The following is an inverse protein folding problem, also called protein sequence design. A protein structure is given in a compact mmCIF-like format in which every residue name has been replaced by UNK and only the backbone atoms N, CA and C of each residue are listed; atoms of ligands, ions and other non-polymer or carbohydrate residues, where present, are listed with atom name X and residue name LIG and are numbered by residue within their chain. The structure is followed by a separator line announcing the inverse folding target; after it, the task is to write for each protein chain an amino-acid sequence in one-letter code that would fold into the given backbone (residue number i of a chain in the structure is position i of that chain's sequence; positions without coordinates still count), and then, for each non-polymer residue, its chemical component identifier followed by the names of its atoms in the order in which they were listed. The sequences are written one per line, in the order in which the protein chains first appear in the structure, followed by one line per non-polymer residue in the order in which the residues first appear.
data_IF_986177938048
#
_entry.id   IF_986177938048
#
_cell.length_a   1.000
_cell.length_b   1.000
_cell.length_c   1.000
_cell.angle_alpha   90.00
_cell.angle_beta   90.00
_cell.angle_gamma   90.00
#
_symmetry.space_group_name_H-M   'P 1'
#
loop_
_entity.id
_entity.type
_entity.pdbx_description
1 polymer ?
#
# COMPACT_ATOMS: atom_id res chain seq x y z
N UNK A 1 22.84 9.05 -9.57
CA UNK A 1 22.07 9.68 -8.64
C UNK A 1 22.31 8.61 -7.17
N UNK A 2 21.55 9.09 -5.91
CA UNK A 2 22.35 8.26 -4.92
C UNK A 2 20.63 7.55 -4.59
N UNK A 3 21.03 6.08 -4.55
CA UNK A 3 19.93 5.42 -4.50
C UNK A 3 18.79 6.16 -3.32
N UNK A 4 17.55 5.82 -3.36
CA UNK A 4 16.63 6.56 -2.61
C UNK A 4 17.07 5.30 -1.09
N UNK A 5 16.57 5.70 0.40
CA UNK A 5 16.50 5.21 1.46
C UNK A 5 15.24 4.47 1.76
N UNK A 6 15.03 2.87 1.91
CA UNK A 6 14.10 2.09 1.80
C UNK A 6 13.94 1.68 3.66
N UNK A 7 12.36 2.47 4.24
CA UNK A 7 12.11 2.10 5.46
C UNK A 7 10.85 1.59 5.65
N UNK A 8 10.85 0.35 5.97
CA UNK A 8 9.87 -0.46 6.15
C UNK A 8 9.07 -0.01 8.20
N UNK A 9 8.20 0.52 8.00
CA UNK A 9 7.11 0.39 9.30
C UNK A 9 6.52 -0.96 9.24
N UNK A 10 6.56 -1.97 10.19
CA UNK A 10 5.75 -3.13 10.11
C UNK A 10 4.90 -2.92 11.83
N UNK A 11 3.93 -3.90 11.87
CA UNK A 11 3.33 -4.36 13.30
C UNK A 11 2.15 -4.59 13.07
N UNK A 12 0.60 -4.31 14.16
CA UNK A 12 -0.36 -5.05 14.18
C UNK A 12 -1.15 -4.17 13.92
N UNK A 13 -2.43 -4.22 14.03
CA UNK A 13 -3.61 -3.01 13.20
C UNK A 13 -3.64 -2.24 15.00
N UNK A 14 -3.61 -0.40 14.86
CA UNK A 14 -3.46 0.22 16.38
C UNK A 14 -2.51 0.44 16.28
N UNK A 15 -1.05 -0.12 16.21
CA UNK A 15 -0.01 -0.28 16.71
C UNK A 15 0.78 1.19 16.96
N UNK A 16 0.30 1.71 16.17
CA UNK A 16 0.86 3.71 15.57
C UNK A 16 1.72 3.56 14.43
N UNK A 17 1.71 2.59 13.77
CA UNK A 17 2.58 2.50 12.14
C UNK A 17 2.36 4.21 11.71
N UNK A 18 0.80 4.75 11.21
CA UNK A 18 0.85 6.05 10.82
C UNK A 18 1.12 7.24 11.30
N UNK A 19 1.33 6.91 12.68
CA UNK A 19 1.66 8.08 13.74
C UNK A 19 3.58 8.04 13.52
N UNK A 20 4.15 6.69 13.44
CA UNK A 20 5.40 7.11 13.28
C UNK A 20 5.69 7.80 11.60
N UNK A 21 4.71 7.07 11.01
CA UNK A 21 4.60 7.60 9.39
C UNK A 21 4.63 9.42 9.44
N UNK A 22 3.97 9.50 9.88
CA UNK A 22 3.70 10.97 9.98
C UNK A 22 4.48 12.14 10.38
N UNK A 23 4.99 11.48 11.58
CA UNK A 23 6.25 12.41 12.06
C UNK A 23 7.64 12.28 11.04
N UNK A 24 7.77 11.14 10.37
CA UNK A 24 9.00 10.81 9.61
C UNK A 24 8.62 12.15 8.51
N UNK A 25 7.49 12.02 8.10
CA UNK A 25 7.26 13.03 7.17
C UNK A 25 7.34 14.55 7.37
N UNK A 26 6.79 14.83 8.64
CA UNK A 26 7.19 16.13 9.14
C UNK A 26 8.00 16.56 9.42
N UNK A 27 9.26 15.55 9.94
CA UNK A 27 10.44 15.82 10.03
C UNK A 27 11.33 16.52 8.83
N UNK A 28 11.35 15.66 8.04
CA UNK A 28 11.95 15.60 6.63
C UNK A 28 11.49 16.97 5.88
N UNK A 29 9.96 17.23 5.95
CA UNK A 29 9.83 18.39 5.12
C UNK A 29 9.38 18.29 3.67
N UNK A 30 9.72 19.52 2.84
CA UNK A 30 9.91 19.25 1.56
C UNK A 30 10.06 18.46 0.78
N UNK A 31 11.23 17.27 1.39
CA UNK A 31 11.94 16.17 0.55
C UNK A 31 10.51 15.75 -0.06
N UNK A 32 10.76 14.65 -1.47
CA UNK A 32 10.06 14.43 -2.00
C UNK A 32 9.78 12.69 -1.52
N UNK A 33 9.37 12.04 -0.34
CA UNK A 33 8.65 10.91 0.03
C UNK A 33 7.96 10.09 -0.71
N UNK A 34 8.13 8.87 -1.07
CA UNK A 34 7.04 7.70 -1.58
C UNK A 34 6.61 7.28 -0.46
N UNK A 35 5.30 7.46 -0.05
CA UNK A 35 4.47 6.45 0.53
C UNK A 35 3.84 5.26 0.41
N UNK A 36 3.92 4.19 0.47
CA UNK A 36 3.40 2.74 0.39
C UNK A 36 2.53 1.68 1.68
N UNK A 37 1.72 2.05 1.01
CA UNK A 37 1.32 1.56 2.26
C UNK A 37 0.48 -0.39 1.73
N UNK A 38 0.75 -0.92 2.34
CA UNK A 38 0.73 -2.54 1.84
C UNK A 38 -0.75 -2.71 2.03
N UNK A 39 -1.87 -2.05 2.62
CA UNK A 39 -2.96 -2.39 2.65
C UNK A 39 -3.59 -1.75 1.70
N UNK A 40 -3.16 -1.04 0.89
CA UNK A 40 -3.67 -0.66 -0.38
C UNK A 40 -3.22 -1.49 -1.76
N UNK A 41 -2.67 -2.69 -1.25
CA UNK A 41 -1.94 -4.03 -2.65
C UNK A 41 -3.58 -5.50 -1.79
N UNK A 42 -4.73 -4.94 -1.47
CA UNK A 42 -5.38 -6.48 -1.41
C UNK A 42 -5.96 -6.83 -2.97
N UNK A 43 -5.94 -7.85 -3.23
CA UNK A 43 -6.25 -8.28 -4.03
C UNK A 43 -7.62 -7.49 -4.41
N UNK A 44 -7.55 -7.60 -5.72
CA UNK A 44 -9.38 -6.98 -6.20
C UNK A 44 -10.44 -8.01 -6.22
N UNK A 45 -11.21 -7.93 -5.61
CA UNK A 45 -12.10 -9.09 -5.39
C UNK A 45 -13.61 -8.70 -6.04
N UNK A 46 -13.29 -7.49 -6.99
CA UNK A 46 -14.92 -7.60 -7.84
C UNK A 46 -15.33 -8.59 -8.71
N UNK A 47 -14.37 -9.50 -8.82
CA UNK A 47 -14.99 -10.80 -9.57
C UNK A 47 -15.70 -11.47 -8.59
N UNK A 48 -15.89 -11.65 -7.28
CA UNK A 48 -16.63 -12.25 -6.46
C UNK A 48 -18.20 -11.50 -5.93
N UNK A 49 -19.31 -12.09 -5.60
CA UNK A 49 -20.63 -11.22 -4.87
C UNK A 49 -20.33 -10.89 -3.86
N UNK A 50 -20.69 -9.74 -3.61
CA UNK A 50 -21.06 -8.81 -2.03
C UNK A 50 -20.83 -10.24 -1.12
N UNK A 51 -21.34 -11.27 -0.90
CA UNK A 51 -21.23 -11.87 0.18
C UNK A 51 -20.68 -12.63 0.64
N UNK A 52 -19.72 -13.25 -0.62
CA UNK A 52 -18.74 -14.13 -0.98
C UNK A 52 -16.98 -13.05 -0.46
N UNK A 53 -17.31 -11.73 -0.44
CA UNK A 53 -16.17 -10.89 -0.31
C UNK A 53 -16.02 -10.74 1.05
N UNK A 54 -17.46 -10.84 1.40
CA UNK A 54 -17.87 -10.63 3.24
C UNK A 54 -17.45 -11.72 4.02
N UNK A 55 -16.89 -12.80 3.40
CA UNK A 55 -16.35 -13.67 4.42
C UNK A 55 -15.04 -14.26 3.85
N UNK A 56 -14.44 -13.45 3.19
CA UNK A 56 -13.01 -13.70 2.66
C UNK A 56 -12.00 -13.09 3.51
N UNK A 57 -11.06 -14.35 3.87
CA UNK A 57 -10.02 -14.06 5.11
C UNK A 57 -8.74 -13.22 4.78
N UNK A 58 -8.98 -11.77 4.92
CA UNK A 58 -7.77 -10.62 4.80
C UNK A 58 -6.71 -10.77 5.36
N UNK A 59 -6.20 -11.88 6.77
CA UNK A 59 -5.29 -11.95 7.45
C UNK A 59 -4.60 -13.26 6.72
N UNK A 60 -4.77 -13.88 5.69
CA UNK A 60 -4.08 -14.72 4.85
C UNK A 60 -3.18 -13.75 3.96
N UNK A 61 -1.95 -14.02 3.80
CA UNK A 61 -0.78 -13.36 3.30
C UNK A 61 -1.36 -13.27 1.52
N UNK A 62 -1.37 -14.62 1.02
CA UNK A 62 -2.21 -14.33 -0.37
C UNK A 62 -3.58 -13.38 -0.29
N UNK A 63 -4.02 -12.99 0.50
CA UNK A 63 -5.10 -11.63 0.12
C UNK A 63 -4.55 -10.43 -0.43
N UNK A 64 -3.08 -10.34 -0.42
CA UNK A 64 -2.10 -9.25 -0.88
C UNK A 64 -1.33 -9.91 -1.66
N UNK A 65 -1.68 -8.50 -2.69
CA UNK A 65 -0.68 -8.53 -3.88
C UNK A 65 0.81 -7.76 -3.75
N UNK A 66 1.33 -8.83 -2.96
CA UNK A 66 2.95 -8.55 -2.24
C UNK A 66 3.73 -8.33 -3.69
N UNK A 67 3.17 -9.03 -5.04
CA UNK A 67 4.46 -9.29 -5.93
C UNK A 67 4.19 -7.55 -6.84
N UNK A 68 3.20 -7.41 -6.78
CA UNK A 68 2.91 -5.76 -8.09
C UNK A 68 3.30 -5.01 -6.74
N UNK A 69 3.29 -4.56 -5.34
CA UNK A 69 4.04 -3.89 -4.19
C UNK A 69 5.42 -3.92 -4.56
N UNK A 70 6.13 -5.34 -5.02
CA UNK A 70 7.58 -4.64 -5.14
C UNK A 70 8.12 -4.73 -6.11
N UNK A 71 7.04 -4.92 -7.34
CA UNK A 71 7.36 -4.27 -8.41
C UNK A 71 6.86 -2.32 -8.50
N UNK A 72 6.11 -2.17 -7.93
CA UNK A 72 6.34 -0.84 -7.78
C UNK A 72 7.56 -0.29 -6.89
N UNK A 73 7.68 -0.92 -5.82
CA UNK A 73 8.95 -0.68 -4.92
C UNK A 73 10.21 -0.48 -5.87
N UNK A 74 10.15 -1.25 -6.69
CA UNK A 74 11.64 -1.15 -7.57
C UNK A 74 11.41 -0.30 -8.38
N UNK A 75 10.15 -0.23 -8.83
CA UNK A 75 10.59 1.14 -10.00
C UNK A 75 10.59 2.41 -9.29
N UNK A 76 10.26 2.63 -7.87
CA UNK A 76 10.27 3.76 -7.25
C UNK A 76 11.90 4.52 -6.56
N UNK A 77 12.42 2.64 -6.55
CA UNK A 77 13.90 3.02 -6.34
C UNK A 77 15.21 3.41 -7.33
N UNK A 78 14.23 2.59 -8.86
CA UNK A 78 15.11 3.36 -9.84
C UNK A 78 14.22 4.99 -10.62
N UNK A 79 13.76 5.37 -9.55
CA UNK A 79 13.32 6.61 -9.83
C UNK A 79 12.11 7.10 -10.95
N UNK A 80 11.03 6.37 -11.05
CA UNK A 80 10.48 5.72 -12.14
C UNK A 80 8.95 6.09 -10.83
N UNK A 81 7.68 6.74 -11.71
CA UNK A 81 6.65 6.99 -10.75
C UNK A 81 5.84 5.50 -11.00
N UNK A 82 4.67 5.76 -9.80
CA UNK A 82 3.79 4.52 -9.71
C UNK A 82 2.47 5.04 -10.01
N UNK A 83 1.70 4.06 -10.30
CA UNK A 83 0.15 4.23 -10.33
C UNK A 83 -0.30 3.29 -8.94
N UNK A 84 -0.36 4.29 -7.66
CA UNK A 84 -0.12 3.23 -6.77
C UNK A 84 -1.81 3.29 -6.56
N UNK A 85 -2.18 1.36 -6.23
CA UNK A 85 -3.61 1.28 -5.95
C UNK A 85 -4.66 2.20 -5.00
N UNK A 86 -5.74 2.54 -4.93
CA UNK A 86 -6.53 2.76 -4.15
C UNK A 86 -7.46 1.42 -3.77
N UNK A 87 -7.35 1.46 -2.43
CA UNK A 87 -8.36 0.14 -2.10
C UNK A 87 -9.45 0.46 -1.29
N UNK A 88 -11.04 0.11 -1.74
CA UNK A 88 -11.68 0.43 -0.97
C UNK A 88 -12.07 -0.87 0.41
N UNK A 89 -12.40 -0.22 1.48
CA UNK A 89 -12.38 -1.24 2.76
C UNK A 89 -13.86 -1.46 2.48
N UNK A 90 -14.77 -0.93 2.40
CA UNK A 90 -16.44 -0.55 2.44
C UNK A 90 -16.77 -2.19 1.01
N UNK A 91 -16.23 -1.63 0.46
CA UNK A 91 -16.72 -2.58 -1.07
C UNK A 91 -15.62 -4.10 -1.58
N UNK A 92 -14.45 -4.28 -0.36
CA UNK A 92 -13.79 -5.29 -0.43
C UNK A 92 -13.35 -4.90 -2.10
N UNK A 93 -13.06 -3.99 -2.85
CA UNK A 93 -12.63 -4.08 -4.44
C UNK A 93 -11.32 -3.15 -4.59
N UNK A 94 -10.86 -3.09 -5.38
CA UNK A 94 -9.58 -1.94 -5.92
C UNK A 94 -10.56 -0.62 -6.66
N UNK A 95 -10.07 0.26 -6.36
CA UNK A 95 -10.78 1.24 -7.13
C UNK A 95 -10.22 1.45 -8.43
N UNK A 96 -10.90 2.07 -9.50
CA UNK A 96 -10.59 2.62 -10.99
C UNK A 96 -9.08 3.80 -10.82
N UNK A 97 -8.98 4.01 -9.99
CA UNK A 97 -8.21 5.68 -10.11
C UNK A 97 -6.85 4.69 -8.89
N UNK A 98 -6.17 5.83 -9.43
CA UNK A 98 -4.82 5.55 -8.31
C UNK A 98 -4.07 6.80 -7.72
N UNK A 99 -2.86 6.79 -6.97
CA UNK A 99 -2.60 7.98 -6.47
C UNK A 99 -0.82 7.87 -7.02
N UNK A 100 -0.35 9.11 -7.64
CA UNK A 100 0.87 8.96 -8.35
C UNK A 100 1.57 9.61 -7.73
#
# INVERSE_FOLDING_TARGET
MTPPVVIGIAGGSGSGKTTVLNRIIDEFGPDPIAVLDHDAYYRDLSHLSPEKRARFNFDHPGALETELMTEHLDALIGGEAIEKPVYDFTTHTRAEETET
#
